data_IF_267463710990
#
_entry.id   IF_267463710990
#
_cell.length_a   1.000
_cell.length_b   1.000
_cell.length_c   1.000
_cell.angle_alpha   90.00
_cell.angle_beta   90.00
_cell.angle_gamma   90.00
#
_symmetry.space_group_name_H-M   'P 1'
#
loop_
_entity.id
_entity.type
_entity.pdbx_description
1 polymer ?
#
# COMPACT_ATOMS: atom_id res chain seq x y z
N UNK A 1 -2.55 26.91 34.30
CA UNK A 1 -2.89 25.73 33.58
C UNK A 1 -3.63 26.03 32.14
N UNK A 2 -3.65 25.63 31.27
CA UNK A 2 -4.50 26.27 30.20
C UNK A 2 -4.98 25.42 29.51
N UNK A 3 -6.65 24.95 29.01
CA UNK A 3 -7.23 23.86 28.66
C UNK A 3 -7.91 24.38 27.87
N UNK A 4 -7.42 23.69 26.20
CA UNK A 4 -8.19 23.80 24.89
C UNK A 4 -8.61 22.48 24.33
N UNK A 5 -9.71 23.00 23.63
CA UNK A 5 -9.97 22.19 22.42
C UNK A 5 -9.07 22.63 21.44
N UNK A 6 -9.01 21.25 20.46
CA UNK A 6 -7.82 21.62 19.40
C UNK A 6 -8.57 20.87 17.99
N UNK A 7 -9.18 21.32 17.20
CA UNK A 7 -9.63 20.63 15.88
C UNK A 7 -8.70 20.70 14.99
N UNK A 8 -8.51 19.96 14.31
CA UNK A 8 -7.43 19.64 12.86
C UNK A 8 -8.33 18.96 11.72
N UNK A 9 -8.22 19.68 10.81
CA UNK A 9 -8.84 19.51 9.81
C UNK A 9 -8.10 19.17 8.47
N UNK A 10 -8.62 18.57 7.50
CA UNK A 10 -7.59 18.24 6.26
C UNK A 10 -7.69 16.59 6.16
N UNK A 11 -6.32 16.33 5.29
CA UNK A 11 -6.12 15.13 5.10
C UNK A 11 -5.36 14.50 6.70
N UNK A 12 -6.40 13.89 7.79
CA UNK A 12 -6.12 13.42 8.97
C UNK A 12 -6.16 12.59 9.68
N UNK A 13 -7.30 11.95 8.66
CA UNK A 13 -7.18 9.83 9.25
C UNK A 13 -7.21 9.06 8.23
N UNK A 14 -6.41 8.00 9.36
CA UNK A 14 -5.88 7.01 8.39
C UNK A 14 -4.46 7.28 7.88
N UNK A 15 -3.50 8.35 8.50
CA UNK A 15 -2.09 9.06 7.68
C UNK A 15 -1.39 8.82 9.53
N UNK A 16 -1.62 7.93 10.71
CA UNK A 16 -0.90 7.92 12.14
C UNK A 16 -1.12 8.86 12.54
N UNK A 17 -1.99 9.94 12.57
CA UNK A 17 -2.40 11.31 13.07
C UNK A 17 -2.33 10.81 14.70
N UNK A 18 -3.36 9.78 15.23
CA UNK A 18 -3.66 10.02 16.66
C UNK A 18 -2.22 9.21 17.45
N UNK A 19 -1.71 8.08 16.81
CA UNK A 19 0.07 8.24 17.14
C UNK A 19 0.51 9.45 17.17
N UNK A 20 0.72 10.16 16.56
CA UNK A 20 1.58 11.26 16.22
C UNK A 20 0.96 12.01 17.05
N UNK A 21 -0.10 12.61 17.57
CA UNK A 21 -0.90 13.69 18.30
C UNK A 21 -0.43 12.88 20.02
N UNK A 22 -0.38 11.59 20.33
CA UNK A 22 0.11 10.82 21.48
C UNK A 22 1.67 11.01 21.64
N UNK A 23 2.62 10.86 20.56
CA UNK A 23 3.58 10.68 21.05
C UNK A 23 4.09 12.56 21.07
N UNK A 24 3.13 13.66 20.34
CA UNK A 24 3.83 14.85 20.38
C UNK A 24 3.09 15.42 21.90
N UNK A 25 1.58 14.73 22.09
CA UNK A 25 1.52 15.23 23.74
C UNK A 25 2.46 14.65 24.83
N UNK A 26 3.24 13.68 24.63
CA UNK A 26 3.79 13.01 25.74
C UNK A 26 5.32 13.89 25.61
N UNK A 27 5.77 14.34 24.30
CA UNK A 27 6.82 14.90 24.78
C UNK A 27 6.95 16.80 25.24
N UNK A 28 5.75 16.87 25.43
CA UNK A 28 5.10 18.23 25.72
C UNK A 28 5.12 18.22 27.53
N UNK A 29 4.87 16.96 27.23
CA UNK A 29 3.98 16.83 28.48
C UNK A 29 2.76 17.33 28.93
N UNK A 30 1.75 17.21 28.08
CA UNK A 30 0.28 17.45 27.44
C UNK A 30 -0.70 16.43 28.36
N UNK A 31 -1.78 16.62 29.15
CA UNK A 31 -2.46 15.80 29.54
C UNK A 31 -4.02 15.67 28.99
N UNK A 32 -4.82 15.01 28.45
CA UNK A 32 -6.11 15.25 27.61
C UNK A 32 -6.04 13.96 26.82
N UNK A 33 -6.77 14.14 25.67
CA UNK A 33 -7.11 12.85 24.71
C UNK A 33 -7.17 13.44 23.19
N UNK A 34 -6.97 12.19 22.34
CA UNK A 34 -6.87 12.45 20.92
C UNK A 34 -8.80 11.67 20.37
N UNK A 35 -9.18 11.71 19.49
CA UNK A 35 -10.00 10.54 19.15
C UNK A 35 -10.58 11.59 17.10
N UNK A 36 -10.51 10.23 16.62
CA UNK A 36 -11.22 10.88 15.59
C UNK A 36 -12.70 11.07 15.36
N UNK A 37 -12.57 12.05 14.29
CA UNK A 37 -14.59 12.12 13.96
C UNK A 37 -14.84 12.17 12.75
N UNK A 38 -15.86 12.84 12.46
CA UNK A 38 -16.52 12.99 10.85
C UNK A 38 -15.66 13.93 9.99
N UNK A 39 -15.46 14.91 10.83
CA UNK A 39 -14.98 16.83 10.26
C UNK A 39 -13.76 16.73 10.56
N UNK A 40 -13.22 15.85 11.95
CA UNK A 40 -11.50 16.15 11.62
C UNK A 40 -10.84 15.17 12.74
N UNK A 41 -9.72 15.41 13.22
CA UNK A 41 -9.21 15.10 15.00
C UNK A 41 -9.36 16.01 15.36
N UNK A 42 -10.17 15.64 16.62
CA UNK A 42 -10.23 15.83 17.98
C UNK A 42 -9.17 16.12 18.92
N UNK A 43 -9.12 16.57 19.92
CA UNK A 43 -8.50 16.96 21.17
C UNK A 43 -8.13 18.00 21.74
N UNK A 44 -8.31 17.10 23.06
CA UNK A 44 -8.19 18.16 24.50
C UNK A 44 -6.93 18.26 25.03
N UNK A 45 -6.92 19.09 25.50
CA UNK A 45 -5.66 19.32 25.73
C UNK A 45 -5.46 20.16 27.00
N UNK A 46 -4.74 19.51 28.27
CA UNK A 46 -4.36 20.74 29.50
C UNK A 46 -2.90 20.50 29.80
N UNK A 47 -1.91 21.87 29.69
CA UNK A 47 -0.89 22.21 29.90
C UNK A 47 -0.34 23.53 30.31
N UNK A 48 1.01 23.72 30.38
CA UNK A 48 1.33 25.25 30.47
C UNK A 48 1.12 25.85 29.41
N UNK A 49 1.28 27.04 29.00
CA UNK A 49 0.80 28.19 28.07
C UNK A 49 2.06 27.76 27.19
N UNK A 50 2.98 27.56 27.49
CA UNK A 50 4.52 27.23 27.19
C UNK A 50 4.42 26.07 26.10
N UNK A 51 3.50 24.73 26.67
CA UNK A 51 3.66 23.30 26.70
C UNK A 51 2.63 23.77 25.26
N UNK A 52 1.91 24.43 25.32
CA UNK A 52 0.92 23.96 24.48
C UNK A 52 0.80 24.79 23.53
N UNK A 53 1.49 25.88 23.69
CA UNK A 53 2.23 26.47 22.36
C UNK A 53 3.45 25.87 21.24
N UNK A 54 3.99 25.09 22.06
CA UNK A 54 4.60 24.01 21.18
C UNK A 54 3.91 22.81 20.60
N UNK A 55 3.64 22.51 21.08
CA UNK A 55 2.35 21.32 20.91
C UNK A 55 1.62 21.69 19.74
N UNK A 56 0.70 22.96 19.90
CA UNK A 56 0.05 23.74 18.30
C UNK A 56 0.95 23.76 17.27
N UNK A 57 2.25 24.51 17.31
CA UNK A 57 3.13 24.45 16.40
C UNK A 57 3.54 23.02 15.52
N UNK A 58 4.21 22.09 16.50
CA UNK A 58 4.20 20.64 16.28
C UNK A 58 3.16 19.52 15.42
N UNK A 59 1.91 20.28 15.68
CA UNK A 59 1.41 19.74 14.98
C UNK A 59 0.73 20.09 13.66
N UNK A 60 1.45 21.47 13.25
CA UNK A 60 1.40 21.59 11.66
C UNK A 60 2.75 21.71 11.14
N UNK A 61 3.69 22.17 12.24
CA UNK A 61 5.03 21.43 11.31
C UNK A 61 6.00 20.27 11.12
N UNK A 62 5.20 19.48 11.79
CA UNK A 62 5.80 17.79 12.45
C UNK A 62 4.77 16.62 11.73
N UNK A 63 3.42 17.03 11.06
CA UNK A 63 2.55 16.29 10.95
C UNK A 63 3.15 15.37 10.39
N UNK A 64 2.61 14.05 10.14
CA UNK A 64 2.68 12.64 9.19
C UNK A 64 2.97 13.48 8.07
N UNK A 65 3.89 12.34 7.26
CA UNK A 65 4.25 12.93 6.04
C UNK A 65 2.95 12.04 4.76
N UNK A 66 2.04 11.36 5.35
CA UNK A 66 1.04 11.56 4.94
C UNK A 66 0.10 11.99 5.35
N UNK A 67 0.20 12.99 5.72
CA UNK A 67 -0.54 14.00 6.36
C UNK A 67 -0.62 14.97 5.77
N UNK A 68 -1.90 15.89 5.77
CA UNK A 68 -1.87 17.17 5.00
C UNK A 68 -3.27 17.76 5.98
N UNK A 69 -2.48 19.02 6.89
CA UNK A 69 -3.15 19.70 7.76
C UNK A 69 -3.61 20.95 7.13
N UNK A 70 -4.68 21.04 6.59
CA UNK A 70 -5.45 22.51 6.72
C UNK A 70 -5.18 23.75 7.26
N UNK A 71 -5.71 22.80 8.17
CA UNK A 71 -6.47 23.91 9.29
C UNK A 71 -6.35 23.80 10.64
N UNK A 72 -5.83 24.10 11.62
CA UNK A 72 -5.74 23.52 13.27
C UNK A 72 -6.64 25.20 14.15
N UNK A 73 -8.16 25.10 14.50
CA UNK A 73 -8.36 25.17 15.47
C UNK A 73 -8.66 25.09 16.77
N UNK A 74 -7.93 26.35 17.37
CA UNK A 74 -7.50 26.15 19.01
C UNK A 74 -9.09 27.38 19.79
N UNK A 75 -9.79 26.25 20.78
CA UNK A 75 -10.73 26.75 21.60
C UNK A 75 -10.38 26.73 22.97
N UNK A 76 -10.28 27.83 23.69
CA UNK A 76 -10.16 27.89 25.12
C UNK A 76 -11.51 27.10 25.67
N UNK A 77 -11.17 26.14 26.59
CA UNK A 77 -12.15 25.74 27.39
C UNK A 77 -12.53 26.21 28.93
N UNK A 78 -13.40 26.04 29.58
CA UNK A 78 -13.61 26.47 30.71
C UNK A 78 -12.61 25.79 31.34
N UNK A 79 -12.05 26.60 32.72
CA UNK A 79 -10.94 25.48 34.03
C UNK A 79 -11.19 24.39 34.42
N UNK A 80 -12.49 24.25 34.82
CA UNK A 80 -13.20 23.70 36.03
C UNK A 80 -14.62 22.54 35.47
N UNK A 81 -14.47 22.17 33.73
CA UNK A 81 -15.12 21.00 33.23
C UNK A 81 -13.78 20.17 32.84
N UNK A 82 -13.29 19.16 34.11
CA UNK A 82 -12.58 18.46 33.80
C UNK A 82 -12.77 17.06 34.62
N UNK A 83 -12.85 16.07 33.58
CA UNK A 83 -13.06 14.67 34.19
C UNK A 83 -11.36 14.12 34.88
N UNK A 84 -11.84 13.96 35.98
CA UNK A 84 -10.29 13.43 36.78
C UNK A 84 -9.63 12.33 36.49
N UNK A 85 -10.21 12.08 35.03
CA UNK A 85 -9.15 10.79 34.75
C UNK A 85 -8.51 11.17 33.43
N UNK A 86 -8.68 12.50 33.15
CA UNK A 86 -8.02 13.01 32.03
C UNK A 86 -7.12 14.02 32.87
N UNK A 87 -6.53 13.99 34.08
CA UNK A 87 -5.74 14.56 34.78
C UNK A 87 -4.23 14.46 34.79
N UNK A 88 -4.28 12.88 34.14
CA UNK A 88 -2.87 12.36 34.82
C UNK A 88 -2.41 11.85 33.62
N UNK A 89 -3.06 11.57 32.29
CA UNK A 89 -2.06 11.10 31.21
C UNK A 89 -3.06 11.87 29.90
N UNK A 90 -1.88 11.44 28.80
CA UNK A 90 -2.67 11.66 27.78
C UNK A 90 -3.19 10.40 27.54
N UNK A 91 -4.30 10.39 26.28
CA UNK A 91 -5.15 8.77 25.68
C UNK A 91 -5.43 8.70 24.56
N UNK A 92 -5.18 8.08 23.59
CA UNK A 92 -6.28 8.01 22.32
C UNK A 92 -7.34 7.26 22.80
N UNK A 93 -8.86 7.75 22.54
CA UNK A 93 -9.81 7.24 22.42
C UNK A 93 -10.31 7.03 21.45
N UNK A 94 -11.57 6.54 21.46
CA UNK A 94 -12.97 5.82 20.48
C UNK A 94 -13.37 7.08 19.81
N UNK A 95 -13.25 6.93 18.56
CA UNK A 95 -13.89 7.36 17.85
C UNK A 95 -15.89 8.06 17.31
N UNK A 96 -16.03 8.50 17.71
CA UNK A 96 -17.33 9.39 17.51
C UNK A 96 -17.81 10.38 16.00
N UNK A 97 -18.85 9.48 16.21
CA UNK A 97 -19.70 9.58 14.88
C UNK A 97 -20.79 10.35 14.52
N UNK A 98 -21.00 11.62 15.64
CA UNK A 98 -21.83 12.87 15.84
C UNK A 98 -21.80 13.70 15.09
N UNK A 99 -20.56 13.99 14.23
CA UNK A 99 -20.54 15.06 13.20
C UNK A 99 -20.60 14.85 11.71
N UNK A 100 -20.66 15.49 11.01
CA UNK A 100 -20.90 15.79 9.55
C UNK A 100 -19.41 15.11 8.75
N UNK A 101 -19.98 13.88 7.77
CA UNK A 101 -18.38 13.69 7.80
C UNK A 101 -17.63 14.85 6.65
N UNK A 102 -17.12 15.31 6.79
CA UNK A 102 -16.60 16.43 6.14
C UNK A 102 -14.49 16.57 6.12
N UNK A 103 -14.34 15.28 6.41
CA UNK A 103 -12.47 15.12 6.28
C UNK A 103 -12.61 14.42 4.97
N UNK A 104 -11.13 14.18 4.57
CA UNK A 104 -10.70 13.90 3.13
C UNK A 104 -10.02 12.64 3.73
N UNK A 105 -10.12 11.80 3.01
CA UNK A 105 -10.03 10.40 3.24
C UNK A 105 -8.34 10.03 2.36
N UNK A 106 -7.83 10.18 3.24
CA UNK A 106 -6.04 9.84 2.70
C UNK A 106 -6.20 8.84 1.42
N UNK A 107 -5.46 9.19 0.55
CA UNK A 107 -5.27 7.99 -0.89
C UNK A 107 -4.87 6.78 -0.07
N UNK A 108 -4.72 5.33 -0.43
CA UNK A 108 -4.27 4.35 -0.47
C UNK A 108 -2.25 4.58 -0.87
N UNK A 109 -1.50 4.32 0.65
CA UNK A 109 -0.29 4.74 0.25
C UNK A 109 0.40 3.02 -0.35
N UNK A 110 1.75 3.36 -0.86
CA UNK A 110 3.09 2.06 -1.00
C UNK A 110 3.50 1.71 -0.14
N UNK A 111 3.81 0.40 0.40
CA UNK A 111 5.08 -0.53 1.20
C UNK A 111 5.73 0.86 1.64
N UNK A 112 5.90 0.99 3.08
CA UNK A 112 6.96 2.03 3.16
C UNK A 112 8.59 0.72 3.23
N UNK A 113 9.77 1.89 3.66
CA UNK A 113 11.15 1.29 3.23
C UNK A 113 11.02 0.27 4.91
N UNK A 114 10.45 0.52 5.89
CA UNK A 114 10.70 -0.19 7.06
C UNK A 114 9.85 -1.48 6.61
N UNK A 115 8.51 -1.26 6.51
CA UNK A 115 7.89 -2.63 5.93
C UNK A 115 8.46 -3.44 5.09
N UNK A 116 9.09 -2.97 4.19
CA UNK A 116 9.99 -3.64 3.41
C UNK A 116 10.97 -4.28 3.65
N UNK A 117 11.73 -4.03 4.53
CA UNK A 117 12.85 -4.17 5.33
C UNK A 117 12.29 -5.50 6.35
N UNK A 118 11.06 -5.66 7.17
CA UNK A 118 10.62 -6.43 7.42
C UNK A 118 9.89 -7.90 6.99
N UNK A 119 9.16 -7.27 5.50
CA UNK A 119 9.06 -8.24 4.62
C UNK A 119 10.07 -8.99 4.33
N UNK A 120 11.67 -8.92 4.49
CA UNK A 120 12.17 -9.41 3.67
C UNK A 120 13.76 -9.57 4.59
N UNK A 121 13.23 -9.48 5.88
CA UNK A 121 13.76 -10.06 7.02
C UNK A 121 13.75 -11.61 7.84
N UNK A 122 14.23 -12.18 7.13
CA UNK A 122 13.28 -13.92 7.71
C UNK A 122 14.11 -14.04 9.29
N UNK A 123 14.38 -13.12 10.24
CA UNK A 123 13.99 -12.74 11.68
C UNK A 123 12.33 -12.93 11.98
N UNK A 124 11.77 -11.57 11.48
CA UNK A 124 10.71 -10.71 11.39
C UNK A 124 9.66 -12.00 11.41
N UNK A 125 8.50 -11.53 12.37
CA UNK A 125 7.33 -12.84 12.67
C UNK A 125 6.29 -12.28 11.24
N UNK A 126 6.65 -11.26 10.51
CA UNK A 126 5.80 -10.86 9.00
C UNK A 126 6.55 -11.40 7.71
N UNK A 127 7.77 -11.89 7.89
CA UNK A 127 8.80 -12.43 6.61
C UNK A 127 7.89 -12.92 5.59
N UNK A 128 8.03 -12.57 4.56
CA UNK A 128 7.17 -12.76 3.55
C UNK A 128 5.21 -13.06 3.65
N UNK A 129 5.03 -11.80 4.90
CA UNK A 129 3.43 -11.97 4.98
C UNK A 129 3.29 -10.85 3.79
N UNK A 130 2.08 -11.22 2.65
CA UNK A 130 1.57 -10.17 1.58
C UNK A 130 0.80 -9.33 1.77
N UNK A 131 0.34 -8.95 2.98
CA UNK A 131 -0.42 -7.46 3.40
C UNK A 131 -0.11 -7.19 4.27
N UNK A 132 1.06 -7.03 4.58
CA UNK A 132 1.93 -6.10 5.66
C UNK A 132 2.33 -4.63 5.38
N UNK A 133 1.62 -3.96 6.59
CA UNK A 133 1.10 -2.37 6.36
C UNK A 133 1.41 -1.74 7.92
N UNK A 134 1.70 -0.82 7.95
CA UNK A 134 1.94 0.24 9.00
C UNK A 134 0.86 0.96 9.13
N UNK A 135 1.22 2.10 10.00
CA UNK A 135 0.33 2.85 10.33
C UNK A 135 0.82 4.41 8.98
N UNK A 136 2.45 4.20 8.52
CA UNK A 136 2.58 5.21 7.21
C UNK A 136 2.36 4.37 6.01
N UNK A 137 1.95 3.89 5.59
CA UNK A 137 1.88 2.70 4.61
C UNK A 137 0.77 1.67 4.54
N UNK A 138 0.24 1.53 3.59
CA UNK A 138 -0.52 0.22 2.95
C UNK A 138 -2.16 0.97 2.61
N UNK A 139 -3.23 0.10 2.34
CA UNK A 139 -4.18 0.35 1.94
C UNK A 139 -5.14 1.27 2.65
N UNK A 140 -6.11 2.59 2.65
CA UNK A 140 -6.69 3.61 3.16
C UNK A 140 -8.44 3.72 2.19
N UNK A 141 -8.08 3.91 1.38
CA UNK A 141 -9.56 4.45 0.52
C UNK A 141 -10.28 3.45 0.02
N UNK A 142 -9.47 2.49 -0.41
CA UNK A 142 -9.70 1.17 -0.93
C UNK A 142 -10.56 0.36 -0.14
N UNK A 143 -10.13 0.38 1.35
CA UNK A 143 -10.58 -0.35 2.45
C UNK A 143 -11.78 0.29 3.09
N UNK A 144 -12.39 1.14 3.54
CA UNK A 144 -12.37 2.27 4.13
C UNK A 144 -13.73 1.92 3.57
N UNK A 145 -14.87 1.88 4.60
CA UNK A 145 -16.92 1.49 4.17
C UNK A 145 -17.32 2.99 4.71
N UNK A 146 -16.45 3.53 6.46
CA UNK A 146 -17.32 4.90 6.46
C UNK A 146 -15.86 5.36 7.57
N UNK A 147 -16.20 6.82 7.56
CA UNK A 147 -16.04 7.79 8.65
C UNK A 147 -16.59 7.68 10.00
N UNK A 148 -15.90 7.57 11.10
CA UNK A 148 -14.61 8.20 11.30
C UNK A 148 -13.24 6.72 11.05
N UNK A 149 -12.53 6.74 10.63
CA UNK A 149 -11.35 5.61 10.73
C UNK A 149 -11.29 5.03 11.58
N UNK A 150 -11.62 4.17 12.10
CA UNK A 150 -11.69 3.15 12.45
C UNK A 150 -11.37 1.57 11.83
N UNK A 151 -11.09 0.68 12.82
CA UNK A 151 -10.83 -1.25 11.80
C UNK A 151 -12.24 -1.10 11.48
N UNK A 152 -12.83 -1.24 12.60
CA UNK A 152 -14.56 -1.56 12.54
C UNK A 152 -15.20 -0.86 11.53
N UNK A 153 -14.79 0.29 11.01
CA UNK A 153 -15.23 0.99 9.37
C UNK A 153 -14.74 0.28 8.26
N UNK A 154 -13.79 -0.57 8.21
CA UNK A 154 -13.08 -1.37 7.52
C UNK A 154 -13.23 -2.10 6.98
N UNK A 155 -12.69 -3.14 5.50
CA UNK A 155 -12.97 -4.56 5.80
C UNK A 155 -12.00 -5.24 6.54
N UNK A 156 -11.33 -4.64 7.32
CA UNK A 156 -10.55 -5.75 8.13
C UNK A 156 -11.21 -5.76 9.29
N UNK A 157 -12.47 -5.57 9.07
CA UNK A 157 -13.77 -6.09 10.38
C UNK A 157 -13.82 -7.07 10.50
N UNK A 158 -13.85 -8.38 9.67
CA UNK A 158 -14.25 -9.24 9.64
C UNK A 158 -12.33 -10.52 10.39
N UNK A 159 -11.59 -9.56 10.49
CA UNK A 159 -10.23 -10.10 10.70
C UNK A 159 -9.73 -9.30 12.45
N UNK A 160 -10.27 -10.67 13.54
CA UNK A 160 -9.98 -10.05 14.80
C UNK A 160 -8.40 -10.13 15.06
N UNK A 161 -7.72 -9.42 15.66
CA UNK A 161 -6.42 -9.67 15.75
C UNK A 161 -6.27 -10.52 16.80
N UNK A 162 -5.28 -11.05 16.54
CA UNK A 162 -4.19 -12.01 17.51
C UNK A 162 -3.75 -11.05 18.85
N UNK A 163 -3.37 -11.92 19.54
CA UNK A 163 -2.59 -11.08 20.78
C UNK A 163 -1.17 -10.64 20.87
N UNK A 164 -0.41 -10.70 19.72
CA UNK A 164 0.27 -10.05 19.03
C UNK A 164 0.44 -9.24 18.09
N UNK A 165 -0.80 -9.09 17.58
CA UNK A 165 -1.19 -7.79 16.63
C UNK A 165 -1.94 -6.83 17.61
N UNK A 166 -2.60 -7.21 18.58
CA UNK A 166 -2.90 -6.38 19.65
C UNK A 166 -2.33 -5.68 20.68
N UNK A 167 -1.24 -6.78 21.07
CA UNK A 167 0.09 -5.73 21.69
C UNK A 167 0.78 -4.84 21.35
N UNK A 168 1.01 -4.97 19.67
CA UNK A 168 1.71 -3.71 18.57
C UNK A 168 0.68 -2.71 18.47
N UNK A 169 -0.62 -2.92 18.31
CA UNK A 169 -1.31 -2.09 18.28
C UNK A 169 -1.74 -0.73 19.55
N UNK A 170 -1.37 -1.55 20.54
CA UNK A 170 -1.71 -0.95 22.10
C UNK A 170 -0.46 -0.49 22.42
N UNK A 171 1.27 -0.43 22.38
CA UNK A 171 2.36 -0.21 22.43
C UNK A 171 2.60 1.09 21.94
N UNK A 172 2.74 2.17 22.52
CA UNK A 172 2.75 3.23 21.75
C UNK A 172 4.12 3.75 21.32
N UNK A 173 5.43 2.57 21.80
CA UNK A 173 6.53 2.61 21.16
C UNK A 173 6.82 2.02 19.89
N UNK A 174 5.47 0.89 19.49
CA UNK A 174 5.93 0.17 18.63
C UNK A 174 5.06 1.56 17.17
N UNK A 175 5.75 1.19 15.91
CA UNK A 175 5.15 1.61 14.73
C UNK A 175 3.63 1.45 14.54
N UNK A 176 2.96 0.32 14.68
CA UNK A 176 2.28 -0.11 14.82
C UNK A 176 0.55 0.52 15.76
N UNK A 177 1.20 0.99 16.61
CA UNK A 177 0.37 2.24 17.50
C UNK A 177 -0.36 2.38 16.56
N UNK A 178 -1.87 1.87 16.55
CA UNK A 178 -2.88 2.41 16.11
C UNK A 178 -3.31 1.76 15.13
N UNK A 179 -2.29 1.34 14.21
CA UNK A 179 -2.67 0.83 12.89
C UNK A 179 -3.82 -0.22 12.60
N UNK A 180 -5.12 0.45 12.25
CA UNK A 180 -5.93 -0.19 11.83
C UNK A 180 -6.02 -1.42 11.03
N UNK A 181 -5.10 -1.23 10.18
CA UNK A 181 -5.00 -2.51 9.03
C UNK A 181 -4.13 -3.56 9.64
N UNK A 182 -3.45 -3.58 10.77
CA UNK A 182 -2.77 -4.34 11.21
C UNK A 182 -3.03 -5.97 11.38
N UNK A 183 -2.14 -6.45 10.73
CA UNK A 183 -2.37 -7.85 11.05
C UNK A 183 -1.21 -8.92 10.33
N UNK A 184 -1.00 -10.14 10.81
CA UNK A 184 -0.03 -11.11 10.24
C UNK A 184 -0.65 -12.37 9.74
N UNK A 185 0.08 -12.88 9.56
CA UNK A 185 -0.15 -15.09 8.69
C UNK A 185 -1.42 -15.39 9.54
N UNK A 186 -1.43 -15.04 11.04
CA UNK A 186 -2.42 -15.85 12.11
C UNK A 186 -3.73 -15.24 12.20
N UNK A 187 -3.90 -13.75 11.75
CA UNK A 187 -5.71 -13.17 11.91
C UNK A 187 -5.49 -12.45 10.92
N UNK A 188 -4.57 -12.20 9.86
CA UNK A 188 -5.37 -11.83 8.64
C UNK A 188 -5.76 -12.50 7.74
N UNK A 189 -5.75 -11.68 6.68
CA UNK A 189 -6.38 -12.50 5.08
C UNK A 189 -4.96 -12.96 4.63
N UNK A 190 -5.23 -14.14 4.20
CA UNK A 190 -4.44 -14.93 2.72
C UNK A 190 -4.69 -14.64 1.59
N UNK A 191 -3.61 -14.92 1.24
CA UNK A 191 -3.28 -14.86 -0.86
C UNK A 191 -4.10 -16.54 -0.98
N UNK A 192 -4.35 -16.02 -2.20
CA UNK A 192 -5.52 -17.46 -2.33
C UNK A 192 -5.30 -17.80 -4.31
N UNK A 193 -5.04 -19.42 -4.78
CA UNK A 193 -4.45 -19.31 -5.90
C UNK A 193 -5.51 -20.16 -6.66
N UNK A 194 -5.71 -20.04 -7.80
CA UNK A 194 -6.93 -20.41 -8.81
C UNK A 194 -6.39 -20.48 -10.01
N UNK A 195 -6.42 -21.69 -10.60
CA UNK A 195 -5.98 -22.23 -12.24
C UNK A 195 -7.17 -22.88 -13.23
N UNK A 196 -7.21 -22.33 -13.98
CA UNK A 196 -8.18 -22.86 -14.80
C UNK A 196 -7.77 -23.97 -15.72
N UNK A 197 -8.21 -24.73 -15.80
CA UNK A 197 -7.57 -26.64 -16.45
C UNK A 197 -7.92 -25.95 -18.12
N UNK A 198 -6.43 -25.51 -18.61
CA UNK A 198 -6.75 -25.67 -19.90
C UNK A 198 -7.82 -26.45 -20.70
N UNK A 199 -8.69 -26.61 -21.41
CA UNK A 199 -9.38 -27.94 -22.21
C UNK A 199 -10.36 -28.61 -21.76
N UNK A 200 -10.85 -28.08 -20.35
CA UNK A 200 -12.13 -28.62 -20.04
C UNK A 200 -12.82 -27.75 -19.90
N UNK A 201 -14.03 -27.41 -20.55
CA UNK A 201 -15.57 -26.26 -19.71
C UNK A 201 -16.01 -26.62 -18.80
N UNK A 202 -15.49 -25.67 -18.08
CA UNK A 202 -16.17 -25.06 -16.43
C UNK A 202 -17.00 -26.06 -15.85
N UNK A 203 -16.47 -27.07 -15.30
CA UNK A 203 -17.58 -28.01 -14.76
C UNK A 203 -18.01 -27.66 -13.50
N UNK A 204 -18.50 -26.56 -13.42
CA UNK A 204 -18.47 -26.31 -11.69
C UNK A 204 -17.34 -25.74 -11.11
N UNK A 205 -17.62 -24.54 -10.12
CA UNK A 205 -16.21 -24.10 -8.93
C UNK A 205 -15.79 -24.66 -8.44
N UNK A 206 -15.26 -26.01 -8.49
CA UNK A 206 -15.54 -27.09 -7.74
C UNK A 206 -13.70 -27.32 -7.33
N UNK A 207 -13.06 -26.50 -8.21
CA UNK A 207 -11.54 -26.76 -7.40
C UNK A 207 -11.78 -26.04 -6.30
N UNK A 208 -11.06 -26.28 -4.78
CA UNK A 208 -10.81 -25.47 -3.73
C UNK A 208 -9.82 -24.71 -4.38
N UNK A 209 -9.60 -23.21 -3.96
CA UNK A 209 -8.10 -23.06 -4.11
C UNK A 209 -7.05 -23.20 -2.95
N UNK A 210 -6.10 -23.24 -3.57
CA UNK A 210 -4.89 -23.74 -2.70
C UNK A 210 -4.58 -21.79 -1.97
N UNK A 211 -5.01 -22.23 -0.88
CA UNK A 211 -4.58 -20.96 0.59
C UNK A 211 -3.52 -20.75 1.03
N UNK A 212 -3.03 -19.60 0.93
CA UNK A 212 -1.55 -19.69 1.70
C UNK A 212 -1.58 -19.18 3.10
N UNK A 213 -2.29 -19.88 3.99
CA UNK A 213 -2.64 -20.43 5.32
C UNK A 213 -1.45 -19.98 6.15
N UNK A 214 0.16 -20.53 5.57
CA UNK A 214 1.45 -19.97 6.07
C UNK A 214 2.22 -19.74 5.40
N UNK A 215 3.57 -19.28 6.02
CA UNK A 215 4.13 -18.54 4.67
C UNK A 215 4.67 -19.57 3.91
N UNK A 216 5.02 -20.60 3.93
CA UNK A 216 5.51 -21.86 3.05
C UNK A 216 4.35 -21.51 1.77
N UNK A 217 3.23 -22.09 2.32
CA UNK A 217 1.89 -22.18 1.08
C UNK A 217 1.79 -20.86 0.70
N UNK A 218 2.03 -19.68 0.94
CA UNK A 218 2.07 -18.17 0.29
C UNK A 218 3.29 -18.39 -0.74
N UNK A 219 4.26 -18.92 -0.28
CA UNK A 219 5.50 -18.97 -0.72
C UNK A 219 5.48 -19.70 -2.19
N UNK A 220 5.00 -20.76 -1.77
CA UNK A 220 4.12 -21.55 -2.86
C UNK A 220 3.46 -20.80 -4.14
N UNK A 221 2.38 -20.52 -3.69
CA UNK A 221 1.46 -20.11 -4.57
C UNK A 221 2.20 -18.64 -5.21
N UNK A 222 3.27 -18.36 -4.86
CA UNK A 222 3.96 -16.87 -5.74
C UNK A 222 5.01 -17.55 -6.61
N UNK A 223 5.56 -18.87 -5.64
CA UNK A 223 6.62 -19.59 -6.79
C UNK A 223 5.69 -20.11 -8.28
N UNK A 224 4.68 -20.56 -7.93
CA UNK A 224 3.60 -21.01 -8.87
C UNK A 224 3.24 -19.47 -9.86
N UNK A 225 2.95 -18.79 -9.29
CA UNK A 225 2.26 -17.51 -10.19
C UNK A 225 4.08 -16.70 -11.25
N UNK A 226 4.72 -16.97 -10.80
CA UNK A 226 6.21 -16.59 -11.17
C UNK A 226 6.76 -17.41 -12.36
N UNK A 227 6.31 -19.25 -11.95
CA UNK A 227 6.54 -20.19 -13.37
C UNK A 227 5.48 -20.20 -14.04
N UNK A 228 4.64 -19.99 -14.01
CA UNK A 228 3.46 -19.24 -14.73
C UNK A 228 3.60 -18.05 -15.53
N UNK A 229 4.01 -16.85 -15.19
CA UNK A 229 4.29 -15.26 -16.09
C UNK A 229 5.62 -15.91 -16.83
N UNK A 230 6.66 -16.59 -15.88
CA UNK A 230 8.29 -17.15 -16.86
C UNK A 230 7.53 -17.88 -18.16
N UNK A 231 6.28 -18.80 -17.82
CA UNK A 231 6.36 -19.63 -19.04
C UNK A 231 5.30 -19.15 -19.92
N UNK A 232 5.18 -17.85 -20.07
CA UNK A 232 4.07 -17.12 -20.96
C UNK A 232 3.26 -17.30 -21.16
N UNK A 233 2.48 -17.71 -19.83
CA UNK A 233 1.32 -17.63 -19.22
C UNK A 233 0.36 -16.23 -18.32
N UNK A 234 -0.75 -15.66 -18.33
CA UNK A 234 -1.10 -14.75 -18.09
C UNK A 234 -2.57 -14.74 -16.73
N UNK A 235 -1.38 -14.07 -16.03
CA UNK A 235 -2.41 -14.24 -14.45
C UNK A 235 -3.09 -12.86 -14.02
N UNK A 236 -4.27 -13.35 -13.01
CA UNK A 236 -4.76 -11.87 -12.69
C UNK A 236 -4.54 -11.43 -11.39
N UNK A 237 -4.08 -10.98 -10.53
CA UNK A 237 -3.48 -10.46 -9.79
C UNK A 237 -4.47 -9.44 -8.98
N UNK A 238 -4.77 -9.99 -7.86
CA UNK A 238 -5.86 -8.47 -6.84
C UNK A 238 -4.61 -7.90 -6.62
N UNK A 239 -5.08 -6.32 -6.67
CA UNK A 239 -3.95 -5.38 -6.27
C UNK A 239 -5.38 -4.64 -5.29
N UNK A 240 -4.64 -3.58 -4.46
CA UNK A 240 -5.55 -2.59 -3.83
C UNK A 240 -6.83 -2.27 -5.01
N UNK A 241 -7.11 -2.02 -5.52
CA UNK A 241 -7.85 -1.18 -6.39
C UNK A 241 -9.11 -1.76 -7.24
N UNK A 242 -8.47 -3.64 -7.30
CA UNK A 242 -9.19 -4.36 -8.21
C UNK A 242 -8.48 -4.94 -8.86
N UNK A 243 -8.46 -5.81 -10.01
CA UNK A 243 -7.56 -7.34 -10.56
C UNK A 243 -6.79 -6.45 -11.67
N UNK A 244 -5.56 -6.92 -11.80
CA UNK A 244 -5.14 -6.79 -13.21
C UNK A 244 -4.45 -7.91 -13.59
N UNK A 245 -4.55 -7.90 -14.99
CA UNK A 245 -3.98 -9.13 -15.84
C UNK A 245 -2.32 -8.79 -15.64
N UNK A 246 -1.78 -9.50 -15.47
CA UNK A 246 -0.17 -9.50 -15.19
C UNK A 246 0.46 -10.76 -17.08
N UNK A 247 1.09 -10.64 -17.74
CA UNK A 247 1.97 -11.54 -18.29
C UNK A 247 3.33 -11.14 -18.58
N UNK A 248 4.48 -11.75 -18.59
CA UNK A 248 5.94 -11.16 -19.34
C UNK A 248 5.87 -10.00 -20.18
N UNK A 249 6.26 -9.07 -20.14
CA UNK A 249 6.25 -8.10 -21.08
C UNK A 249 7.22 -7.96 -22.06
N UNK A 250 8.30 -9.17 -22.02
CA UNK A 250 9.62 -9.19 -23.00
C UNK A 250 9.02 -10.29 -23.85
N UNK A 251 7.91 -11.44 -23.64
CA UNK A 251 7.19 -12.42 -24.06
C UNK A 251 6.73 -11.86 -25.21
N UNK A 252 6.87 -12.27 -26.17
CA UNK A 252 6.22 -11.38 -27.64
C UNK A 252 4.93 -12.70 -27.69
N UNK A 253 4.63 -13.35 -27.67
CA UNK A 253 3.75 -14.56 -27.41
C UNK A 253 2.22 -13.83 -26.38
N UNK A 254 2.60 -14.28 -25.23
CA UNK A 254 2.37 -14.10 -24.11
C UNK A 254 1.66 -12.36 -24.37
N UNK A 255 2.06 -11.35 -24.75
CA UNK A 255 1.38 -10.02 -24.47
C UNK A 255 0.52 -10.06 -25.81
N UNK A 256 0.77 -10.65 -27.18
CA UNK A 256 -0.38 -10.68 -28.10
C UNK A 256 -1.68 -11.60 -27.63
N UNK A 257 -0.86 -12.95 -26.81
CA UNK A 257 -2.73 -13.66 -26.24
C UNK A 257 -3.03 -12.73 -25.50
N UNK A 258 -2.54 -11.44 -24.45
CA UNK A 258 -3.03 -10.71 -23.96
C UNK A 258 -4.05 -9.89 -24.17
N UNK A 259 -3.17 -9.26 -25.49
CA UNK A 259 -3.98 -8.27 -26.24
C UNK A 259 -5.44 -8.77 -27.04
N UNK A 260 -5.23 -10.43 -27.55
CA UNK A 260 -6.13 -10.86 -28.01
C UNK A 260 -7.99 -11.07 -26.89
N UNK A 261 -7.26 -11.73 -25.64
CA UNK A 261 -8.43 -12.28 -25.31
C UNK A 261 -8.85 -10.89 -24.16
N UNK A 262 -8.38 -9.57 -24.21
CA UNK A 262 -8.73 -8.43 -23.72
C UNK A 262 -9.31 -7.84 -24.82
N UNK A 263 -9.25 -7.58 -26.08
CA UNK A 263 -9.91 -7.37 -27.24
C UNK A 263 -9.32 -5.88 -27.23
N UNK A 264 -8.11 -5.72 -26.67
CA UNK A 264 -7.49 -4.34 -26.60
C UNK A 264 -6.28 -4.40 -27.72
N UNK A 265 -6.78 -3.82 -29.02
CA UNK A 265 -5.82 -3.99 -29.68
C UNK A 265 -4.30 -3.28 -30.05
N UNK A 266 -4.74 -1.86 -30.40
CA UNK A 266 -3.09 -0.81 -29.97
C UNK A 266 -2.66 -0.27 -28.69
N UNK A 267 -3.96 0.07 -27.42
CA UNK A 267 -3.76 0.76 -26.55
C UNK A 267 -2.87 0.25 -26.21
N UNK A 268 -1.75 1.37 -25.38
CA UNK A 268 -0.29 0.64 -24.38
C UNK A 268 -0.45 -0.01 -23.27
N UNK A 269 0.46 -0.75 -22.85
CA UNK A 269 0.19 -1.56 -21.70
C UNK A 269 1.28 -1.09 -20.54
N UNK A 270 0.76 -0.78 -19.72
CA UNK A 270 1.86 -0.70 -18.60
C UNK A 270 2.68 -1.57 -18.23
N UNK A 271 4.24 -1.04 -17.68
CA UNK A 271 5.07 -1.97 -17.14
C UNK A 271 5.39 -2.08 -15.99
N UNK A 272 5.52 -2.58 -15.41
CA UNK A 272 5.82 -2.85 -14.04
C UNK A 272 7.16 -3.38 -13.88
N UNK A 273 8.00 -2.30 -13.10
CA UNK A 273 9.75 -3.32 -13.17
C UNK A 273 9.81 -2.65 -11.45
N UNK A 274 11.33 -3.36 -11.55
CA UNK A 274 12.04 -3.70 -10.78
C UNK A 274 11.65 -2.79 -9.40
N UNK A 275 12.68 -1.45 -9.65
CA UNK A 275 12.86 -0.27 -9.25
C UNK A 275 13.42 0.63 -10.31
N UNK A 276 13.76 1.83 -9.89
CA UNK A 276 14.50 2.63 -10.62
C UNK A 276 15.55 2.41 -11.72
N UNK A 277 16.60 1.28 -11.49
CA UNK A 277 18.02 1.23 -12.33
C UNK A 277 17.02 0.17 -13.67
N UNK A 278 16.16 -0.56 -13.09
CA UNK A 278 15.50 -0.92 -14.49
C UNK A 278 14.36 -0.40 -15.07
N UNK A 279 13.90 0.81 -14.43
CA UNK A 279 13.10 1.84 -15.37
C UNK A 279 13.92 2.86 -16.25
N UNK A 280 15.59 2.96 -15.87
CA UNK A 280 16.42 3.48 -16.74
C UNK A 280 16.89 3.20 -17.52
N UNK A 281 17.13 1.80 -17.51
CA UNK A 281 17.72 1.20 -18.33
C UNK A 281 16.56 0.95 -19.88
N UNK A 282 15.35 1.43 -19.45
CA UNK A 282 14.28 1.63 -20.24
C UNK A 282 13.89 2.80 -21.04
N UNK A 283 14.05 3.48 -20.09
CA UNK A 283 13.14 4.76 -20.31
C UNK A 283 14.49 6.10 -19.88
N UNK A 284 14.24 7.44 -20.55
CA UNK A 284 14.90 8.56 -19.73
C UNK A 284 14.34 9.05 -18.78
N UNK A 285 14.48 9.18 -17.36
CA UNK A 285 14.09 9.45 -16.04
C UNK A 285 14.62 11.21 -15.68
N UNK A 286 13.69 12.26 -15.46
CA UNK A 286 14.11 13.15 -15.36
C UNK A 286 14.26 13.14 -13.40
N UNK A 287 14.19 14.47 -12.55
CA UNK A 287 14.10 14.28 -10.91
C UNK A 287 12.51 14.12 -10.89
N UNK A 288 11.93 15.02 -11.18
CA UNK A 288 9.98 14.84 -11.28
C UNK A 288 9.91 13.41 -11.79
N UNK A 289 9.75 12.84 -12.67
CA UNK A 289 9.78 11.68 -12.89
C UNK A 289 10.48 10.33 -12.27
N UNK A 290 11.37 10.74 -11.34
CA UNK A 290 11.85 9.74 -10.60
C UNK A 290 11.18 9.93 -9.37
N UNK A 291 10.76 10.94 -8.37
CA UNK A 291 10.39 11.51 -7.76
C UNK A 291 8.95 10.85 -8.06
N UNK A 292 8.13 10.94 -8.65
CA UNK A 292 6.46 10.29 -8.71
C UNK A 292 6.91 8.93 -8.76
N UNK A 293 8.01 8.38 -9.55
CA UNK A 293 7.74 7.09 -9.62
C UNK A 293 8.23 6.09 -8.08
N UNK A 294 9.11 6.88 -7.48
CA UNK A 294 9.54 6.30 -6.15
C UNK A 294 8.68 6.80 -5.07
N UNK A 295 7.82 7.79 -5.22
CA UNK A 295 7.15 8.60 -4.10
C UNK A 295 5.91 7.23 -3.28
N UNK A 296 5.35 8.27 -2.92
CA UNK A 296 4.56 6.84 -1.64
C UNK A 296 3.20 6.70 -2.79
N UNK A 297 2.86 7.51 -3.46
CA UNK A 297 1.73 7.11 -4.45
C UNK A 297 1.95 5.85 -5.29
N UNK A 298 3.33 5.74 -5.61
CA UNK A 298 3.88 4.99 -7.12
C UNK A 298 2.94 4.95 -8.32
N UNK A 299 2.43 5.96 -8.34
CA UNK A 299 1.62 6.13 -10.33
C UNK A 299 2.04 5.69 -11.30
N UNK A 300 1.44 4.90 -12.43
CA UNK A 300 1.99 5.21 -13.64
C UNK A 300 2.78 6.13 -14.27
N UNK A 301 3.92 6.34 -14.32
CA UNK A 301 4.37 7.67 -15.15
C UNK A 301 4.81 7.45 -16.92
N UNK A 302 4.28 8.19 -17.63
CA UNK A 302 4.57 8.09 -18.91
C UNK A 302 6.42 8.57 -19.52
N UNK A 303 7.16 7.75 -19.09
CA UNK A 303 8.52 8.39 -19.82
C UNK A 303 8.87 8.16 -21.15
N UNK A 304 9.45 8.73 -21.40
CA UNK A 304 10.41 8.57 -22.86
C UNK A 304 11.20 7.33 -23.08
N UNK A 305 10.63 6.73 -23.89
CA UNK A 305 11.63 5.23 -24.36
C UNK A 305 13.01 5.72 -24.64
N UNK A 306 13.97 4.96 -24.42
CA UNK A 306 15.19 4.63 -25.19
C UNK A 306 14.92 3.74 -26.51
N UNK A 307 15.79 3.73 -27.49
CA UNK A 307 15.73 3.73 -28.64
C UNK A 307 16.67 2.63 -28.70
N UNK A 308 16.90 1.53 -29.43
CA UNK A 308 17.52 0.62 -29.72
C UNK A 308 18.77 1.40 -30.61
N UNK A 309 19.90 1.25 -29.42
CA UNK A 309 21.26 1.98 -30.47
C UNK A 309 21.18 3.62 -29.32
N UNK A 310 20.16 4.21 -28.54
CA UNK A 310 20.98 5.10 -27.72
C UNK A 310 21.56 4.86 -26.28
N UNK A 311 22.58 4.85 -26.75
CA UNK A 311 23.07 4.49 -25.03
C UNK A 311 23.92 2.79 -24.38
N UNK A 312 23.81 1.71 -25.35
CA UNK A 312 24.70 1.12 -24.92
C UNK A 312 24.75 -0.07 -26.02
N UNK A 313 26.13 -0.06 -26.97
CA UNK A 313 26.42 -1.00 -27.89
C UNK A 313 26.90 -1.85 -27.15
N UNK A 314 25.91 -2.95 -27.48
CA UNK A 314 26.69 -4.46 -27.46
C UNK A 314 26.69 -4.87 -26.01
N UNK A 315 25.52 -4.53 -24.97
CA UNK A 315 25.86 -4.79 -24.03
C UNK A 315 24.82 -5.77 -23.43
N UNK A 316 24.94 -7.29 -23.02
CA UNK A 316 24.24 -8.86 -23.52
C UNK A 316 23.13 -8.74 -22.30
N UNK A 317 22.95 -7.55 -21.20
CA UNK A 317 21.97 -7.06 -20.40
C UNK A 317 20.69 -6.34 -20.76
N UNK A 318 21.25 -5.60 -22.20
CA UNK A 318 20.06 -5.12 -23.06
C UNK A 318 18.57 -5.39 -22.24
N UNK A 319 17.83 -4.99 -21.60
CA UNK A 319 16.75 -5.22 -20.87
C UNK A 319 15.64 -4.55 -22.31
N UNK A 320 14.54 -5.69 -23.25
CA UNK A 320 14.18 -5.72 -24.41
C UNK A 320 12.80 -5.89 -23.70
N UNK A 321 11.72 -5.42 -24.46
CA UNK A 321 10.22 -5.53 -24.38
C UNK A 321 9.78 -5.69 -25.47
N UNK A 322 8.84 -5.92 -25.60
CA UNK A 322 7.95 -6.98 -26.72
C UNK A 322 7.11 -5.68 -27.36
N UNK A 323 7.88 -5.69 -29.06
CA UNK A 323 6.84 -4.80 -29.84
C UNK A 323 5.54 -4.08 -29.34
N UNK A 324 4.89 -5.08 -29.09
CA UNK A 324 3.12 -5.52 -28.97
C UNK A 324 3.07 -4.71 -27.62
N UNK A 325 4.40 -4.28 -26.96
CA UNK A 325 3.75 -3.28 -25.19
C UNK A 325 2.97 -2.11 -25.47
N UNK A 326 3.67 -1.37 -26.39
CA UNK A 326 3.46 0.70 -26.78
C UNK A 326 3.68 0.26 -27.96
N UNK A 327 3.74 -0.06 -29.09
CA UNK A 327 3.82 -0.67 -30.62
C UNK A 327 4.94 0.44 -30.90
N UNK A 328 4.89 1.18 -31.51
CA UNK A 328 5.75 2.47 -32.04
C UNK A 328 5.62 3.71 -31.44
N UNK A 329 5.06 3.89 -29.99
CA UNK A 329 4.85 5.14 -29.28
C UNK A 329 6.20 5.66 -28.78
N UNK A 330 6.59 6.80 -28.87
CA UNK A 330 7.73 7.18 -28.20
C UNK A 330 7.65 7.06 -26.57
N UNK A 331 6.40 6.90 -25.90
CA UNK A 331 6.94 6.71 -24.41
C UNK A 331 6.30 5.72 -24.55
N UNK A 332 6.30 5.02 -23.09
CA UNK A 332 5.75 3.84 -22.15
C UNK A 332 5.66 4.25 -20.63
N UNK A 333 4.25 3.67 -20.58
CA UNK A 333 3.75 3.86 -19.02
C UNK A 333 4.92 2.65 -18.07
N UNK A 334 5.32 3.05 -17.23
CA UNK A 334 6.19 2.91 -16.55
C UNK A 334 5.55 2.44 -14.74
N UNK A 335 5.62 1.71 -13.93
CA UNK A 335 5.25 1.98 -12.54
C UNK A 335 6.14 1.25 -11.67
N UNK A 336 6.70 1.37 -10.72
CA UNK A 336 7.37 0.60 -9.56
C UNK A 336 6.31 -0.26 -8.82
N UNK A 337 6.28 -1.50 -8.02
CA UNK A 337 5.71 -2.25 -7.42
C UNK A 337 4.91 -1.42 -5.67
N UNK A 338 3.49 -1.17 -5.77
CA UNK A 338 3.04 -0.64 -4.73
C UNK A 338 2.84 -1.71 -3.32
N UNK A 339 2.50 -2.46 -3.75
CA UNK A 339 2.51 -3.16 -2.54
C UNK A 339 3.10 -4.90 -2.95
N UNK A 340 4.17 -4.62 -2.31
CA UNK A 340 5.02 -5.73 -2.24
C UNK A 340 4.84 -7.40 -1.97
N UNK A 341 4.57 -8.26 -2.84
CA UNK A 341 4.66 -9.77 -2.26
C UNK A 341 5.63 -10.39 -2.35
N UNK A 342 5.51 -11.30 -1.39
CA UNK A 342 7.14 -12.09 -0.69
C UNK A 342 8.22 -12.57 -1.13
N UNK A 343 7.65 -13.07 -2.32
CA UNK A 343 9.09 -13.26 -3.55
C UNK A 343 9.46 -12.28 -3.83
N UNK A 344 10.77 -11.81 -3.54
CA UNK A 344 11.52 -11.15 -4.28
C UNK A 344 11.30 -10.26 -5.51
N UNK A 345 11.54 -8.67 -5.32
CA UNK A 345 10.40 -7.77 -5.77
C UNK A 345 9.70 -7.97 -7.03
N UNK A 346 8.75 -8.23 -7.54
CA UNK A 346 7.86 -8.78 -8.42
C UNK A 346 8.41 -8.52 -9.79
N UNK A 347 9.48 -7.93 -10.09
CA UNK A 347 10.73 -8.76 -11.02
C UNK A 347 10.31 -10.00 -10.56
N UNK A 348 10.23 -10.63 -11.83
CA UNK A 348 10.51 -12.24 -12.29
C UNK A 348 11.80 -12.28 -12.51
N UNK A 349 12.64 -12.26 -11.20
CA UNK A 349 13.86 -12.92 -11.76
C UNK A 349 13.69 -14.55 -11.11
N UNK A 350 14.08 -15.69 -11.99
CA UNK A 350 14.61 -16.88 -11.39
C UNK A 350 15.58 -17.26 -10.67
N UNK A 351 15.41 -17.51 -9.44
CA UNK A 351 16.53 -17.87 -8.58
C UNK A 351 16.78 -19.15 -8.80
N UNK A 352 18.03 -19.67 -9.10
CA UNK A 352 18.83 -21.02 -9.56
C UNK A 352 19.17 -21.40 -8.06
N UNK A 353 18.91 -22.55 -7.77
CA UNK A 353 19.77 -23.28 -7.12
C UNK A 353 20.30 -24.16 -8.66
N UNK A 354 21.62 -24.27 -9.05
CA UNK A 354 22.32 -24.83 -9.98
C UNK A 354 22.23 -24.31 -11.44
N UNK A 355 21.50 -23.66 -11.94
CA UNK A 355 21.46 -23.26 -13.75
C UNK A 355 22.20 -21.63 -13.76
N UNK A 356 22.48 -21.43 -14.83
CA UNK A 356 23.32 -20.00 -15.25
C UNK A 356 21.88 -19.17 -15.18
N UNK A 357 22.05 -18.02 -15.08
CA UNK A 357 21.15 -16.69 -14.27
C UNK A 357 20.48 -16.62 -15.77
N UNK A 358 19.36 -16.83 -15.46
CA UNK A 358 18.21 -16.15 -16.60
C UNK A 358 17.24 -15.30 -15.84
N UNK A 359 17.28 -14.14 -17.58
CA UNK A 359 17.06 -12.62 -17.58
C UNK A 359 15.95 -12.21 -16.55
N UNK A 360 15.99 -10.84 -16.39
CA UNK A 360 14.88 -10.21 -15.31
C UNK A 360 13.72 -9.63 -16.14
N UNK A 361 12.49 -10.85 -15.63
CA UNK A 361 10.98 -10.94 -16.18
C UNK A 361 10.40 -9.81 -15.52
N UNK A 362 9.89 -9.11 -16.60
CA UNK A 362 8.94 -7.81 -16.24
C UNK A 362 7.52 -8.02 -16.49
N UNK A 363 6.44 -7.33 -15.65
CA UNK A 363 5.03 -7.78 -15.50
C UNK A 363 4.88 -6.67 -16.34
N UNK A 364 3.81 -6.82 -17.83
CA UNK A 364 3.04 -6.38 -18.54
C UNK A 364 2.15 -5.80 -17.56
N UNK A 365 1.55 -4.71 -17.39
CA UNK A 365 -0.33 -4.78 -16.46
C UNK A 365 -0.96 -3.91 -17.16
N UNK A 366 -2.62 -4.26 -17.03
CA UNK A 366 -3.21 -3.58 -17.40
C UNK A 366 -4.81 -4.22 -16.62
N UNK A 367 -5.59 -3.05 -16.19
CA UNK A 367 -6.43 -3.21 -15.51
C UNK A 367 -7.64 -3.72 -16.18
N UNK A 368 -7.89 -4.96 -15.37
CA UNK A 368 -9.08 -5.21 -15.51
C UNK A 368 -10.32 -4.41 -15.53
N UNK A 369 -11.11 -4.03 -16.23
CA UNK A 369 -12.41 -3.16 -16.12
C UNK A 369 -13.65 -3.52 -15.42
N UNK A 370 -13.91 -3.92 -13.98
CA UNK A 370 -14.80 -4.46 -13.48
C UNK A 370 -16.03 -3.31 -13.79
N UNK A 371 -16.41 -3.69 -15.08
CA UNK A 371 -18.33 -3.21 -14.97
C UNK A 371 -18.61 -4.84 -15.32
N UNK A 372 -19.56 -5.01 -14.45
CA UNK A 372 -20.51 -6.19 -13.78
C UNK A 372 -20.50 -7.33 -15.27
N UNK A 373 -18.97 -7.84 -15.02
CA UNK A 373 -19.35 -9.22 -15.67
C UNK A 373 -19.16 -10.50 -14.88
N UNK A 374 -20.29 -10.74 -14.39
CA UNK A 374 -20.35 -12.13 -14.11
C UNK A 374 -20.59 -12.89 -15.72
N UNK A 375 -19.21 -13.09 -16.08
CA UNK A 375 -18.97 -14.08 -17.28
C UNK A 375 -17.85 -15.07 -17.26
N UNK A 376 -18.28 -16.16 -16.77
CA UNK A 376 -17.58 -17.38 -16.94
C UNK A 376 -16.34 -16.97 -17.39
N UNK A 377 -14.89 -17.18 -16.90
CA UNK A 377 -13.61 -17.53 -17.57
C UNK A 377 -13.54 -18.94 -17.36
#
# INVERSE_FOLDING_TARGET
>A
MRHVHIHVTGIVQGVGMRPFVYREAMAHGICGWVLNAGDGVHIEAHASVEALDGFVAALSEHAPAAARVEHVAVADLEPDVWDADDEQAFRIVASQDQTAHTTLISPDIATCDDCLRELFDPADRRYHYPFINCTNCGPRFTIIRSLPYDRAATSMDCFPMCPECAAEYGDPLDRRFHAQPDACFDCGPHITWREANRGVAPAGVDATPAVGSTREASDAIIERCVELLAGGGIVAIKGLGGFHLACDASNKQAVRELRRRKRRSNKPLAVMVRDLADAERLCHIDGVERELLAGSIRPIVLLRRRTVGEGNGDSPDALVLAPSVAHNLPELGVMLPYTKSPSRPMTILPGNTSLPPASPTRCSVTTAQSSRATTTL
#
